data_IF_735946304882
#
_entry.id   IF_735946304882
#
_cell.length_a   1.000
_cell.length_b   1.000
_cell.length_c   1.000
_cell.angle_alpha   90.00
_cell.angle_beta   90.00
_cell.angle_gamma   90.00
#
_symmetry.space_group_name_H-M   'P 1'
#
loop_
_entity.id
_entity.type
_entity.pdbx_description
1 polymer ?
#
# COMPACT_ATOMS: atom_id res chain seq x y z
N UNK A 1 -14.69 9.55 18.44
CA UNK A 1 -15.11 9.10 17.46
C UNK A 1 -14.78 7.61 17.74
N UNK A 2 -15.32 6.21 17.58
CA UNK A 2 -14.65 5.65 17.81
C UNK A 2 -14.32 4.54 16.41
N UNK A 3 -13.39 4.89 15.76
CA UNK A 3 -12.72 4.41 14.80
C UNK A 3 -13.62 3.13 13.96
N UNK A 4 -13.12 2.49 14.88
CA UNK A 4 -13.36 0.98 13.85
C UNK A 4 -14.98 0.81 14.39
N UNK A 5 -15.51 0.90 14.98
CA UNK A 5 -17.16 0.83 14.95
C UNK A 5 -17.44 1.48 13.78
N UNK A 6 -17.10 3.08 13.41
CA UNK A 6 -17.65 3.45 12.39
C UNK A 6 -16.94 2.77 10.64
N UNK A 7 -15.84 2.54 11.32
CA UNK A 7 -15.58 1.50 9.90
C UNK A 7 -16.09 0.29 9.90
N UNK A 8 -16.69 -0.21 10.81
CA UNK A 8 -17.77 -2.14 10.97
C UNK A 8 -18.79 -2.22 9.52
N UNK A 9 -19.40 -1.09 9.43
CA UNK A 9 -20.98 -1.22 8.59
C UNK A 9 -20.87 -1.71 7.64
N UNK A 10 -21.61 -2.26 6.72
CA UNK A 10 -21.99 -3.01 5.59
C UNK A 10 -21.05 -4.17 5.28
N UNK A 11 -20.35 -4.28 4.13
CA UNK A 11 -19.64 -5.43 3.36
C UNK A 11 -18.57 -4.38 2.11
N UNK A 12 -17.81 -5.83 2.11
CA UNK A 12 -16.52 -5.53 1.48
C UNK A 12 -16.57 -4.72 0.02
N UNK A 13 -17.95 -4.45 -0.41
CA UNK A 13 -18.18 -3.97 -2.05
C UNK A 13 -18.58 -2.15 -1.78
N UNK A 14 -18.11 -1.95 -0.29
CA UNK A 14 -18.19 -0.40 0.34
C UNK A 14 -17.00 0.17 0.28
N UNK A 15 -16.92 1.16 0.30
CA UNK A 15 -16.17 2.09 1.32
C UNK A 15 -16.68 2.57 2.60
N UNK A 16 -17.52 2.53 2.89
CA UNK A 16 -18.01 2.59 4.43
C UNK A 16 -18.27 3.79 4.28
N UNK A 17 -18.16 4.41 5.55
CA UNK A 17 -17.61 5.83 6.62
C UNK A 17 -16.02 6.25 6.24
N UNK A 18 -15.43 5.80 5.02
CA UNK A 18 -14.02 5.85 5.43
C UNK A 18 -13.87 7.32 5.40
N UNK A 19 -14.47 7.94 4.27
CA UNK A 19 -14.82 9.49 4.20
C UNK A 19 -14.38 10.02 5.43
N UNK A 20 -15.45 10.06 5.94
CA UNK A 20 -15.90 10.41 7.24
C UNK A 20 -14.40 10.24 8.89
N UNK A 21 -13.75 9.45 8.38
CA UNK A 21 -12.69 8.51 9.14
C UNK A 21 -11.58 9.74 9.07
N UNK A 22 -11.65 10.15 7.16
CA UNK A 22 -10.27 10.49 7.07
C UNK A 22 -10.50 12.13 7.25
N UNK A 23 -11.70 12.01 7.01
CA UNK A 23 -11.85 14.02 7.69
C UNK A 23 -11.62 14.25 9.19
N UNK A 24 -12.31 13.24 10.33
CA UNK A 24 -11.68 12.99 11.54
C UNK A 24 -10.57 13.04 12.12
N UNK A 25 -9.68 11.91 11.14
CA UNK A 25 -8.35 11.60 11.34
C UNK A 25 -7.51 13.27 11.08
N UNK A 26 -7.79 13.58 9.95
CA UNK A 26 -6.81 15.04 9.43
C UNK A 26 -5.52 14.78 9.53
N UNK A 27 -4.92 15.90 10.16
CA UNK A 27 -3.29 15.92 10.89
C UNK A 27 -3.22 15.78 12.00
N UNK A 28 -4.45 15.05 12.94
CA UNK A 28 -3.62 14.51 14.46
C UNK A 28 -3.32 13.16 14.54
N UNK A 29 -1.90 13.17 15.16
CA UNK A 29 -0.86 12.08 15.04
C UNK A 29 -1.76 11.21 15.84
N UNK A 30 -3.14 11.55 17.16
CA UNK A 30 -3.61 10.41 18.06
C UNK A 30 -4.61 9.91 17.13
N UNK A 31 -5.15 10.38 17.13
CA UNK A 31 -6.32 10.07 16.00
C UNK A 31 -5.30 9.16 15.14
N UNK A 32 -4.49 9.32 14.12
CA UNK A 32 -3.88 8.61 13.17
C UNK A 32 -3.18 7.44 13.84
N UNK A 33 -2.45 7.70 15.30
CA UNK A 33 -2.44 6.16 15.86
C UNK A 33 -3.73 5.42 16.31
N UNK A 34 -4.47 6.15 16.35
CA UNK A 34 -5.79 5.33 16.84
C UNK A 34 -6.24 4.47 15.54
N UNK A 35 -6.31 4.84 13.68
CA UNK A 35 -6.33 4.10 12.75
C UNK A 35 -5.65 3.34 12.63
N UNK A 36 -4.27 3.33 12.88
CA UNK A 36 -3.49 2.09 12.63
C UNK A 36 -3.90 1.28 13.47
N UNK A 37 -4.78 0.79 14.73
CA UNK A 37 -5.05 -0.48 15.64
C UNK A 37 -5.81 -0.94 14.69
N UNK A 38 -6.51 -0.26 13.81
CA UNK A 38 -7.85 -1.09 12.45
C UNK A 38 -6.67 -2.16 11.27
N UNK A 39 -5.67 -2.14 11.23
CA UNK A 39 -4.73 -2.54 10.24
C UNK A 39 -4.80 -4.29 10.84
N UNK A 40 -5.19 -4.50 12.09
CA UNK A 40 -5.07 -5.47 13.05
C UNK A 40 -6.42 -6.21 13.65
N UNK A 41 -7.43 -5.46 13.41
CA UNK A 41 -8.57 -5.46 13.59
C UNK A 41 -9.30 -7.18 13.14
N UNK A 42 -10.06 -7.81 14.25
CA UNK A 42 -10.40 -9.72 13.95
C UNK A 42 -11.31 -9.26 12.67
N UNK A 43 -11.91 -7.75 12.08
CA UNK A 43 -13.58 -7.75 11.38
C UNK A 43 -12.37 -7.49 9.43
N UNK A 44 -12.82 -8.02 8.69
CA UNK A 44 -11.99 -7.76 7.27
C UNK A 44 -12.28 -6.68 6.81
N UNK A 45 -13.46 -6.25 7.09
CA UNK A 45 -13.89 -4.91 6.54
C UNK A 45 -13.53 -3.74 7.48
N UNK A 46 -12.94 -4.16 9.07
CA UNK A 46 -12.24 -2.49 9.50
C UNK A 46 -10.80 -2.90 8.76
N UNK A 47 -10.35 -3.51 8.63
CA UNK A 47 -8.72 -3.86 8.27
C UNK A 47 -8.54 -3.48 6.78
N UNK A 48 -9.24 -3.97 5.96
CA UNK A 48 -9.08 -2.86 4.61
C UNK A 48 -9.71 -1.10 4.64
N UNK A 49 -10.52 -1.37 5.35
CA UNK A 49 -10.99 0.47 5.48
C UNK A 49 -10.11 1.09 6.33
N UNK A 50 -9.86 0.67 7.40
CA UNK A 50 -8.51 1.37 8.01
C UNK A 50 -6.62 1.58 7.22
N UNK A 51 -7.20 0.65 6.37
CA UNK A 51 -5.69 0.76 5.00
C UNK A 51 -6.09 2.24 4.43
N UNK A 52 -7.40 1.61 3.27
CA UNK A 52 -7.88 2.75 2.68
C UNK A 52 -7.80 4.10 3.32
N UNK A 53 -8.62 4.75 4.49
CA UNK A 53 -8.16 5.35 5.10
C UNK A 53 -7.03 6.12 5.41
N UNK A 54 -6.03 5.23 5.90
CA UNK A 54 -4.17 5.68 6.39
C UNK A 54 -3.96 6.32 4.70
N UNK A 55 -4.22 5.50 3.55
CA UNK A 55 -4.03 5.77 2.25
C UNK A 55 -4.39 6.79 2.23
N UNK A 56 -5.71 7.51 2.24
CA UNK A 56 -6.33 8.54 1.87
C UNK A 56 -5.64 10.01 2.83
N UNK A 57 -5.40 10.03 3.98
CA UNK A 57 -4.96 10.63 4.53
C UNK A 57 -3.88 11.37 4.41
N UNK A 58 -2.99 10.22 4.19
CA UNK A 58 -1.09 10.46 4.25
C UNK A 58 -1.37 11.19 2.81
N UNK A 59 -2.05 10.79 1.98
CA UNK A 59 -1.85 11.54 0.42
C UNK A 59 -1.43 13.11 0.99
N UNK A 60 -2.06 13.63 2.49
CA UNK A 60 -2.08 14.99 2.30
C UNK A 60 -0.93 15.11 3.69
N UNK A 61 -1.28 14.28 4.57
CA UNK A 61 -0.30 14.22 5.95
C UNK A 61 0.73 12.92 5.50
N UNK A 62 1.74 12.72 5.30
CA UNK A 62 2.65 11.90 4.88
C UNK A 62 3.45 11.53 6.05
N UNK A 63 3.47 13.01 6.91
CA UNK A 63 4.57 13.36 7.71
C UNK A 63 3.70 12.01 8.97
N UNK A 64 2.59 11.90 9.28
CA UNK A 64 1.87 10.79 10.29
C UNK A 64 2.40 9.42 10.11
N UNK A 65 2.82 8.65 8.78
CA UNK A 65 3.36 7.47 8.59
C UNK A 65 4.72 7.54 9.63
N UNK A 66 5.44 8.43 10.14
CA UNK A 66 6.91 8.46 10.49
C UNK A 66 7.15 7.03 12.03
N UNK A 67 6.18 7.76 12.61
CA UNK A 67 5.74 7.13 14.06
C UNK A 67 5.44 5.28 13.45
N UNK A 68 4.96 5.32 12.67
CA UNK A 68 4.81 4.20 12.30
C UNK A 68 5.29 2.94 11.18
N UNK A 69 6.46 3.62 10.75
CA UNK A 69 7.06 3.13 9.80
C UNK A 69 7.54 1.53 9.72
N UNK A 70 8.35 1.31 11.23
CA UNK A 70 8.51 0.18 11.83
C UNK A 70 7.22 -1.22 11.51
N UNK A 71 6.25 -0.47 12.01
CA UNK A 71 4.68 -1.35 12.23
C UNK A 71 4.71 -1.60 10.66
N UNK A 72 4.36 -0.44 9.68
CA UNK A 72 3.67 -0.64 8.44
C UNK A 72 4.85 -1.54 7.47
N UNK A 73 6.18 -1.85 8.27
CA UNK A 73 6.92 -2.41 7.34
C UNK A 73 6.57 -4.11 7.45
N UNK A 74 6.52 -4.45 8.83
CA UNK A 74 6.12 -5.41 9.70
C UNK A 74 4.78 -5.97 9.14
N UNK A 75 3.62 -5.02 8.67
CA UNK A 75 2.51 -5.40 8.34
C UNK A 75 2.55 -5.69 6.70
N UNK A 76 3.50 -5.07 5.94
CA UNK A 76 3.75 -5.33 4.44
C UNK A 76 3.84 -6.67 4.40
N UNK A 77 4.77 -7.31 5.32
CA UNK A 77 5.19 -8.94 5.44
C UNK A 77 4.34 -9.56 5.64
N UNK A 78 3.49 -9.06 6.68
CA UNK A 78 2.25 -10.16 7.28
C UNK A 78 1.09 -10.14 6.24
N UNK A 79 0.31 -9.10 6.19
CA UNK A 79 -0.60 -9.08 5.92
C UNK A 79 -0.88 -10.07 4.69
N UNK A 80 -2.34 -10.49 4.80
CA UNK A 80 -2.57 -11.73 3.69
C UNK A 80 -3.75 -11.17 2.92
N UNK A 81 -4.64 -9.92 3.92
CA UNK A 81 -5.62 -9.93 2.85
C UNK A 81 -5.35 -8.64 1.46
N UNK A 82 -5.99 -9.30 0.49
CA UNK A 82 -5.80 -8.41 -0.50
C UNK A 82 -5.80 -6.64 -0.16
N UNK A 83 -6.68 -6.23 0.34
CA UNK A 83 -7.30 -5.41 0.11
C UNK A 83 -6.20 -4.15 1.24
N UNK A 84 -5.71 -4.95 2.57
CA UNK A 84 -4.66 -4.46 3.42
C UNK A 84 -3.41 -4.52 2.38
N UNK A 85 -2.83 -5.32 1.49
CA UNK A 85 -1.62 -5.28 0.57
C UNK A 85 -1.56 -4.21 -0.28
N UNK A 86 -2.50 -4.04 -1.23
CA UNK A 86 -2.45 -2.98 -2.38
C UNK A 86 -2.72 -1.15 -1.72
N UNK A 87 -3.23 -1.68 -0.51
CA UNK A 87 -3.12 0.19 0.54
C UNK A 87 -1.38 0.15 1.50
N UNK A 88 -1.02 -1.13 1.38
CA UNK A 88 0.05 -1.08 2.25
C UNK A 88 1.32 -0.71 0.76
N UNK A 89 1.48 -1.41 -0.09
CA UNK A 89 2.16 -0.87 -1.28
C UNK A 89 2.17 0.61 -1.31
N UNK A 90 0.84 1.29 -1.98
CA UNK A 90 0.93 3.07 -1.64
C UNK A 90 1.51 3.56 -0.89
N UNK A 91 1.34 2.95 0.74
CA UNK A 91 2.12 4.03 1.79
C UNK A 91 3.60 3.22 1.88
N UNK A 92 4.61 2.33 1.48
CA UNK A 92 5.77 2.65 1.54
C UNK A 92 6.50 3.34 0.52
N UNK A 93 5.98 3.96 -0.75
CA UNK A 93 7.44 4.88 -1.48
C UNK A 93 7.02 6.53 -0.39
N UNK A 94 6.12 6.49 0.78
CA UNK A 94 5.51 8.02 0.99
C UNK A 94 6.54 8.27 2.12
N UNK A 95 7.20 7.00 2.89
CA UNK A 95 8.46 7.14 4.26
C UNK A 95 9.73 7.10 3.64
N UNK A 96 10.92 7.38 3.65
CA UNK A 96 12.24 7.66 3.56
C UNK A 96 12.64 6.28 4.64
N UNK A 97 13.22 5.27 3.67
CA UNK A 97 14.17 3.91 4.19
C UNK A 97 15.36 4.13 3.66
N UNK A 98 15.83 3.19 4.69
CA UNK A 98 18.00 2.84 4.22
C UNK A 98 17.53 1.75 3.04
N UNK A 99 18.39 2.03 2.53
CA UNK A 99 18.96 0.66 1.39
C UNK A 99 18.54 -0.66 1.86
N UNK A 100 18.98 -0.72 3.28
CA UNK A 100 18.63 -2.34 3.67
C UNK A 100 17.17 -2.23 3.61
N UNK A 101 16.01 -1.30 4.35
CA UNK A 101 14.91 -1.53 4.39
C UNK A 101 14.26 -1.58 2.96
N UNK A 102 14.27 -0.90 2.24
CA UNK A 102 14.03 -0.65 0.72
C UNK A 102 14.57 -2.22 0.26
N UNK A 103 15.43 -2.83 0.24
CA UNK A 103 15.49 -4.14 0.14
C UNK A 103 14.87 -4.82 0.01
N UNK A 104 14.35 -4.94 1.50
CA UNK A 104 12.98 -5.26 2.30
C UNK A 104 11.74 -5.74 1.91
N UNK A 105 11.66 -4.39 1.40
CA UNK A 105 9.98 -4.03 1.21
C UNK A 105 10.15 -3.78 -0.62
N UNK A 106 11.08 -4.49 -1.44
CA UNK A 106 11.25 -4.86 -3.11
C UNK A 106 11.17 -6.44 -2.84
N UNK A 107 11.92 -7.07 -1.87
CA UNK A 107 11.47 -8.31 -2.26
C UNK A 107 10.09 -8.65 -2.02
N UNK A 108 9.27 -8.44 -1.06
CA UNK A 108 7.89 -8.76 -0.50
C UNK A 108 7.31 -7.88 -1.52
N UNK A 109 7.31 -6.95 -2.48
CA UNK A 109 6.94 -6.71 -3.61
C UNK A 109 6.76 -7.15 -4.69
N UNK A 110 8.38 -7.52 -5.16
CA UNK A 110 8.27 -8.84 -6.12
C UNK A 110 7.94 -10.02 -5.82
N UNK A 111 7.75 -10.54 -4.63
CA UNK A 111 6.89 -11.65 -4.44
C UNK A 111 5.78 -11.55 -4.54
N UNK A 112 5.08 -10.32 -4.00
CA UNK A 112 3.61 -10.44 -4.61
C UNK A 112 3.23 -10.43 -6.07
N UNK A 113 4.00 -9.47 -6.86
CA UNK A 113 4.06 -9.90 -8.27
C UNK A 113 3.68 -10.72 -9.02
N UNK A 114 4.64 -11.77 -8.24
CA UNK A 114 4.95 -13.48 -8.79
C UNK A 114 3.90 -14.43 -8.28
N UNK A 115 3.38 -14.08 -7.35
CA UNK A 115 2.12 -15.16 -6.39
C UNK A 115 1.01 -14.57 -6.34
N UNK A 116 0.91 -12.99 -6.57
CA UNK A 116 -0.57 -12.98 -6.84
C UNK A 116 -1.63 -13.44 -7.45
N UNK A 117 -2.39 -13.03 -7.02
CA UNK A 117 -4.02 -13.31 -8.41
C UNK A 117 -4.70 -11.91 -8.44
N UNK A 118 -4.63 -11.17 -7.71
CA UNK A 118 -5.08 -9.59 -7.28
C UNK A 118 -4.16 -8.92 -8.42
N UNK A 119 -5.33 -8.94 -9.56
CA UNK A 119 -4.21 -7.19 -10.83
C UNK A 119 -3.60 -5.96 -10.03
N UNK A 120 -4.82 -5.73 -9.07
CA UNK A 120 -5.26 -4.67 -7.87
C UNK A 120 -3.42 -4.25 -6.89
N UNK A 121 -3.36 -5.87 -6.43
CA UNK A 121 -2.55 -6.10 -5.75
C UNK A 121 -0.60 -5.81 -6.81
N UNK A 122 -0.92 -6.46 -7.99
CA UNK A 122 -0.20 -6.50 -8.75
C UNK A 122 0.73 -5.10 -9.15
N UNK A 123 -0.78 -4.77 -9.66
CA UNK A 123 -0.54 -3.03 -10.24
C UNK A 123 -0.07 -2.05 -9.38
N UNK A 124 -0.23 -2.13 -7.76
CA UNK A 124 0.56 -1.27 -7.32
C UNK A 124 1.43 -1.86 -6.01
N UNK A 125 1.83 -2.96 -6.80
CA UNK A 125 3.29 -3.61 -6.16
C UNK A 125 4.14 -2.83 -7.21
N UNK A 126 4.06 -3.16 -8.50
CA UNK A 126 4.69 -2.61 -9.85
C UNK A 126 4.82 -0.43 -9.47
N UNK A 127 3.84 -0.09 -9.08
CA UNK A 127 3.90 1.37 -9.09
C UNK A 127 4.74 1.12 -7.85
N UNK A 128 4.43 0.85 -6.69
CA UNK A 128 5.37 1.30 -5.41
C UNK A 128 7.04 0.65 -5.86
N UNK A 129 7.28 -0.43 -6.23
CA UNK A 129 8.85 -0.43 -7.02
C UNK A 129 9.42 0.89 -7.50
N UNK A 130 8.30 1.23 -9.02
CA UNK A 130 9.12 2.35 -9.28
C UNK A 130 8.95 3.56 -8.66
N UNK A 131 7.82 3.77 -8.02
CA UNK A 131 8.53 4.86 -7.37
C UNK A 131 9.33 4.94 -5.81
N UNK A 132 9.79 3.83 -5.81
CA UNK A 132 10.58 3.21 -4.81
C UNK A 132 12.41 3.28 -5.28
N UNK A 133 12.30 3.12 -6.85
CA UNK A 133 13.77 3.19 -7.65
C UNK A 133 13.54 4.70 -7.71
N UNK A 134 12.97 5.50 -8.05
CA UNK A 134 13.12 6.91 -7.96
C UNK A 134 14.28 7.27 -7.09
N UNK A 135 13.99 6.59 -5.99
CA UNK A 135 14.66 7.51 -4.51
C UNK A 135 15.93 6.28 -4.78
N UNK A 136 16.12 4.84 -4.83
CA UNK A 136 17.06 4.00 -4.57
C UNK A 136 17.18 3.49 -6.28
N UNK A 137 17.77 4.33 -6.66
CA UNK A 137 18.43 3.97 -8.31
C UNK A 137 18.74 2.73 -8.33
N UNK A 138 19.86 1.81 -7.65
CA UNK A 138 19.78 0.76 -7.50
C UNK A 138 18.81 -0.67 -7.91
N UNK A 139 17.13 -0.53 -7.98
CA UNK A 139 16.66 -1.15 -8.05
C UNK A 139 15.66 -0.91 -9.61
N UNK A 140 16.74 0.06 -10.43
CA UNK A 140 15.94 0.32 -11.80
C UNK A 140 15.93 -0.52 -12.64
N UNK A 141 16.95 -1.88 -12.55
CA UNK A 141 17.05 -2.83 -13.59
C UNK A 141 16.56 -3.89 -12.89
N UNK A 142 16.36 -4.38 -12.20
CA UNK A 142 15.30 -5.14 -11.58
C UNK A 142 13.81 -4.86 -11.77
N UNK A 143 13.58 -3.78 -11.61
CA UNK A 143 11.71 -3.23 -12.35
C UNK A 143 12.01 -3.34 -13.93
N UNK A 144 13.02 -2.94 -14.29
CA UNK A 144 12.32 -2.97 -15.86
C UNK A 144 12.98 -4.18 -16.51
N UNK A 145 13.12 -5.21 -15.69
CA UNK A 145 13.20 -6.40 -16.06
C UNK A 145 11.36 -7.21 -15.53
N UNK A 146 10.75 -7.14 -14.26
CA UNK A 146 10.10 -7.15 -14.12
C UNK A 146 8.96 -6.57 -14.93
N UNK A 147 9.16 -5.57 -15.48
CA UNK A 147 7.80 -4.38 -15.85
C UNK A 147 7.62 -5.35 -17.74
N UNK A 148 9.05 -5.35 -18.18
CA UNK A 148 9.07 -6.07 -19.76
C UNK A 148 8.12 -7.64 -19.42
N UNK A 149 8.78 -8.18 -18.48
CA UNK A 149 8.46 -9.38 -17.85
C UNK A 149 6.81 -9.84 -17.93
N UNK A 150 6.04 -8.67 -17.15
CA UNK A 150 4.73 -8.29 -16.70
C UNK A 150 3.51 -7.94 -17.62
N UNK A 151 4.47 -6.80 -18.71
CA UNK A 151 3.82 -6.75 -20.28
C UNK A 151 3.52 -7.65 -21.23
N UNK A 152 4.01 -8.84 -20.92
CA UNK A 152 4.44 -10.06 -21.56
C UNK A 152 3.21 -10.73 -21.19
N UNK A 153 3.10 -11.10 -19.75
CA UNK A 153 2.68 -12.17 -19.59
C UNK A 153 1.48 -11.72 -18.56
N UNK A 154 1.35 -10.61 -17.97
CA UNK A 154 0.42 -9.92 -16.77
C UNK A 154 -1.11 -9.56 -17.23
N UNK A 155 -2.20 -9.44 -16.46
CA UNK A 155 -3.23 -9.49 -16.76
C UNK A 155 -3.37 -7.79 -18.14
N UNK A 156 -4.34 -7.92 -18.55
CA UNK A 156 -4.94 -6.54 -19.00
C UNK A 156 -4.17 -5.32 -18.63
N UNK A 157 -4.84 -5.41 -17.37
CA UNK A 157 -4.66 -4.30 -16.27
C UNK A 157 -2.65 -3.90 -16.14
N UNK A 158 -2.48 -5.07 -15.86
CA UNK A 158 -1.34 -5.15 -15.14
C UNK A 158 -0.46 -4.94 -16.58
N UNK A 159 -0.28 -5.43 -17.97
CA UNK A 159 -0.02 -5.14 -18.66
C UNK A 159 -0.06 -3.53 -19.33
N UNK A 160 -1.33 -3.33 -19.23
CA UNK A 160 -1.96 -1.41 -19.92
C UNK A 160 -0.63 -0.63 -18.36
N UNK A 161 -0.60 -1.22 -16.97
CA UNK A 161 0.75 -0.68 -15.94
C UNK A 161 2.11 -0.40 -16.02
N UNK A 162 2.40 -1.95 -16.55
CA UNK A 162 3.58 -1.86 -16.88
C UNK A 162 4.25 -1.55 -18.56
N UNK A 163 3.20 -1.24 -19.51
CA UNK A 163 3.57 -0.43 -20.41
C UNK A 163 3.90 0.87 -20.29
N UNK A 164 2.91 1.70 -19.28
CA UNK A 164 2.88 3.07 -18.39
C UNK A 164 4.02 3.82 -18.38
N UNK A 165 4.70 2.49 -17.18
CA UNK A 165 5.84 2.40 -16.39
C UNK A 165 7.06 2.57 -16.74
N UNK A 166 7.01 1.38 -18.13
CA UNK A 166 8.25 1.75 -18.98
C UNK A 166 8.40 2.80 -20.02
N UNK A 167 7.36 3.58 -19.79
CA UNK A 167 7.36 4.93 -20.62
C UNK A 167 8.38 5.91 -19.90
N UNK A 168 8.03 5.75 -18.42
CA UNK A 168 8.32 6.91 -17.68
C UNK A 168 10.06 6.32 -17.06
N UNK A 169 10.70 5.07 -16.97
CA UNK A 169 11.87 5.03 -16.47
C UNK A 169 12.36 5.35 -17.68
#
# INVERSE_FOLDING_TARGET
MDIREVLSGGDLRSIGHVDAVVAYVGNDPDRFSELMTGLTDDRPVVRMRSADAMEKVTRRHPKLLRAHQASLFEQLQIATQQEVRWHLAQLMPRMTWTEEEASGIVHVLTDWIDTETSAIVIVNALQAMFDLSAVHPRFHDELKALLESQLETGSPAVKSRSKKLLQKL
#
